data_IF_880121532276
#
_entry.id   IF_880121532276
#
_cell.length_a   1.000
_cell.length_b   1.000
_cell.length_c   1.000
_cell.angle_alpha   90.00
_cell.angle_beta   90.00
_cell.angle_gamma   90.00
#
_symmetry.space_group_name_H-M   'P 1'
#
loop_
_entity.id
_entity.type
_entity.pdbx_description
1 polymer ?
#
# COMPACT_ATOMS: atom_id res chain seq x y z
N UNK A 1 24.47 -41.77 -70.15
CA UNK A 1 23.32 -42.00 -68.99
C UNK A 1 23.68 -42.17 -67.93
N UNK A 2 24.95 -42.72 -67.54
CA UNK A 2 24.98 -42.98 -65.99
C UNK A 2 24.84 -42.06 -65.05
N UNK A 3 25.49 -40.81 -65.54
CA UNK A 3 25.78 -39.26 -64.19
C UNK A 3 24.61 -38.65 -63.90
N UNK A 4 23.24 -39.32 -64.53
CA UNK A 4 21.93 -38.95 -64.18
C UNK A 4 21.12 -39.66 -63.03
N UNK A 5 21.41 -40.84 -62.94
CA UNK A 5 21.19 -41.86 -62.11
C UNK A 5 21.63 -41.60 -60.94
N UNK A 6 22.92 -41.49 -60.58
CA UNK A 6 23.66 -40.95 -59.55
C UNK A 6 23.14 -39.82 -59.16
N UNK A 7 22.80 -38.84 -59.77
CA UNK A 7 22.34 -37.27 -58.76
C UNK A 7 20.88 -37.90 -58.56
N UNK A 8 20.11 -38.57 -58.78
CA UNK A 8 18.56 -39.09 -58.30
C UNK A 8 18.63 -39.60 -57.25
N UNK A 9 19.86 -40.29 -57.53
CA UNK A 9 20.00 -41.23 -56.13
C UNK A 9 20.35 -40.22 -54.98
N UNK A 10 21.44 -39.38 -54.82
CA UNK A 10 21.84 -38.58 -54.26
C UNK A 10 20.58 -37.80 -53.59
N UNK A 11 19.85 -37.37 -54.39
CA UNK A 11 18.81 -36.46 -54.42
C UNK A 11 17.50 -37.13 -53.36
N UNK A 12 17.38 -38.28 -54.04
CA UNK A 12 16.41 -39.24 -52.82
C UNK A 12 16.97 -39.54 -51.54
N UNK A 13 18.33 -39.73 -51.27
CA UNK A 13 18.72 -39.69 -49.91
C UNK A 13 18.52 -38.52 -49.17
N UNK A 14 18.98 -37.53 -49.31
CA UNK A 14 18.55 -36.09 -49.24
C UNK A 14 17.13 -35.92 -48.93
N UNK A 15 16.05 -36.27 -49.61
CA UNK A 15 15.16 -36.20 -49.49
C UNK A 15 14.46 -36.80 -48.27
N UNK A 16 15.03 -38.27 -48.32
CA UNK A 16 14.46 -39.14 -46.95
C UNK A 16 15.29 -38.82 -45.40
N UNK A 17 16.51 -38.04 -45.65
CA UNK A 17 17.32 -37.59 -44.47
C UNK A 17 16.19 -35.91 -44.12
N UNK A 18 15.54 -35.21 -44.68
CA UNK A 18 14.74 -34.73 -44.22
C UNK A 18 13.38 -35.00 -43.86
N UNK A 19 12.94 -36.31 -44.76
CA UNK A 19 11.58 -36.65 -44.04
C UNK A 19 11.67 -37.21 -42.77
N UNK A 20 12.85 -37.47 -42.50
CA UNK A 20 13.60 -38.26 -40.81
C UNK A 20 13.62 -37.54 -39.88
N UNK A 21 14.35 -35.64 -40.45
CA UNK A 21 14.68 -34.77 -39.61
C UNK A 21 12.88 -33.81 -39.07
N UNK A 22 12.33 -34.28 -40.22
CA UNK A 22 10.92 -33.05 -40.22
C UNK A 22 9.91 -34.77 -39.01
N UNK A 23 10.26 -36.04 -38.75
CA UNK A 23 9.25 -36.43 -37.99
C UNK A 23 10.18 -36.57 -36.50
N UNK A 24 11.49 -36.27 -37.06
CA UNK A 24 11.90 -36.25 -35.25
C UNK A 24 11.44 -34.65 -34.67
N UNK A 25 11.13 -34.15 -35.09
CA UNK A 25 10.89 -32.21 -34.81
C UNK A 25 9.39 -32.56 -34.48
N UNK A 26 8.86 -33.55 -35.33
CA UNK A 26 6.98 -33.84 -35.10
C UNK A 26 7.25 -34.57 -33.60
N UNK A 27 8.05 -35.45 -33.55
CA UNK A 27 8.04 -36.13 -31.86
C UNK A 27 8.66 -35.15 -30.85
N UNK A 28 9.54 -34.49 -31.26
CA UNK A 28 9.85 -33.73 -30.13
C UNK A 28 8.53 -32.57 -29.58
N UNK A 29 8.14 -31.95 -30.93
CA UNK A 29 7.02 -31.28 -30.61
C UNK A 29 5.48 -31.45 -29.92
N UNK A 30 5.40 -33.42 -30.10
CA UNK A 30 4.35 -33.52 -29.29
C UNK A 30 4.91 -33.65 -27.13
N UNK A 31 5.88 -33.79 -26.94
CA UNK A 31 6.53 -33.97 -25.52
C UNK A 31 5.93 -33.09 -24.87
N UNK A 32 5.43 -31.77 -25.42
CA UNK A 32 4.53 -30.93 -24.32
C UNK A 32 3.26 -31.50 -23.73
N UNK A 33 2.35 -32.05 -25.36
CA UNK A 33 1.41 -32.81 -24.48
C UNK A 33 1.27 -33.44 -23.28
N UNK A 34 2.21 -34.42 -23.57
CA UNK A 34 1.98 -35.42 -22.28
C UNK A 34 2.72 -34.84 -20.97
N UNK A 35 3.52 -33.54 -20.86
CA UNK A 35 3.76 -33.07 -19.70
C UNK A 35 2.58 -32.41 -19.16
N UNK A 36 1.98 -31.82 -20.10
CA UNK A 36 0.81 -31.09 -19.85
C UNK A 36 -0.27 -31.81 -18.64
N UNK A 37 -0.91 -32.78 -19.79
CA UNK A 37 -1.66 -33.45 -18.81
C UNK A 37 -1.50 -34.12 -17.84
N UNK A 38 0.11 -34.27 -17.29
CA UNK A 38 0.49 -34.27 -15.39
C UNK A 38 0.65 -33.47 -15.04
N UNK A 39 0.77 -32.24 -15.34
CA UNK A 39 0.53 -31.13 -14.83
C UNK A 39 -0.98 -31.04 -13.82
N UNK A 40 -1.78 -31.00 -14.97
CA UNK A 40 -3.54 -30.91 -14.28
C UNK A 40 -3.56 -31.57 -13.26
N UNK A 41 -3.21 -32.85 -13.77
CA UNK A 41 -3.06 -34.39 -13.00
C UNK A 41 -2.61 -34.07 -11.60
N UNK A 42 -1.21 -33.36 -11.56
CA UNK A 42 -0.78 -32.34 -9.97
C UNK A 42 -1.18 -31.68 -9.65
N UNK A 43 -2.37 -30.87 -10.29
CA UNK A 43 -2.91 -29.97 -9.36
C UNK A 43 -4.44 -30.00 -8.71
N UNK A 44 -4.67 -31.26 -9.29
CA UNK A 44 -5.86 -31.95 -9.06
C UNK A 44 -6.02 -32.75 -8.01
N UNK A 45 -4.32 -33.57 -7.93
CA UNK A 45 -4.37 -34.49 -6.79
C UNK A 45 -3.38 -33.74 -5.73
N UNK A 46 -3.24 -32.42 -5.63
CA UNK A 46 -2.19 -31.66 -4.38
C UNK A 46 -3.82 -30.58 -3.73
N UNK A 47 -4.94 -30.51 -4.35
CA UNK A 47 -6.26 -30.23 -3.93
C UNK A 47 -7.08 -31.00 -2.57
N UNK A 48 -6.75 -32.28 -3.00
CA UNK A 48 -6.99 -33.24 -2.27
C UNK A 48 -6.52 -34.01 -1.21
N UNK A 49 -4.96 -33.59 -1.06
CA UNK A 49 -4.13 -34.41 0.02
C UNK A 49 -3.55 -33.27 0.78
N UNK A 50 -4.59 -32.19 1.69
CA UNK A 50 -4.22 -31.96 2.47
C UNK A 50 -4.53 -32.18 4.31
N UNK A 51 -3.98 -33.18 4.04
CA UNK A 51 -4.55 -34.10 5.22
C UNK A 51 -3.35 -35.22 5.80
N UNK A 52 -1.64 -34.73 5.69
CA UNK A 52 -1.21 -36.12 6.07
C UNK A 52 0.28 -35.47 6.53
N UNK A 53 0.27 -35.50 7.70
CA UNK A 53 2.13 -34.93 8.72
C UNK A 53 2.75 -35.52 8.08
N UNK A 54 3.98 -35.01 7.65
CA UNK A 54 5.45 -35.35 7.06
C UNK A 54 6.28 -34.15 6.65
N UNK A 55 7.47 -33.77 7.53
CA UNK A 55 8.57 -33.03 7.18
C UNK A 55 8.08 -31.78 6.71
N UNK A 56 8.28 -30.63 7.52
CA UNK A 56 8.18 -29.00 7.47
C UNK A 56 8.82 -28.76 5.62
N UNK A 57 8.86 -28.63 4.88
CA UNK A 57 8.86 -28.06 3.37
C UNK A 57 8.22 -26.57 4.13
N UNK A 58 8.59 -25.40 4.74
CA UNK A 58 8.12 -24.66 4.90
C UNK A 58 7.69 -23.53 3.45
N UNK A 59 6.52 -23.95 3.66
CA UNK A 59 5.33 -23.29 2.01
C UNK A 59 6.23 -22.08 2.41
N UNK A 60 7.18 -21.42 1.18
CA UNK A 60 7.15 -20.17 0.87
C UNK A 60 5.90 -19.77 0.38
N UNK A 61 5.03 -18.97 1.16
CA UNK A 61 3.96 -18.12 0.57
C UNK A 61 4.37 -17.31 -1.18
N UNK A 62 3.26 -18.06 -1.98
CA UNK A 62 4.02 -17.93 -3.36
C UNK A 62 3.14 -16.81 -3.50
N UNK A 63 4.13 -15.73 -3.66
CA UNK A 63 3.50 -14.09 -3.47
C UNK A 63 2.54 -13.69 -4.50
N UNK A 64 1.36 -13.05 -4.26
CA UNK A 64 0.24 -13.25 -4.98
C UNK A 64 -0.07 -13.14 -6.27
N UNK A 65 1.19 -12.48 -6.97
CA UNK A 65 1.92 -11.58 -8.47
C UNK A 65 2.46 -13.10 -9.24
N UNK A 66 2.80 -14.22 -8.65
CA UNK A 66 3.89 -15.46 -9.37
C UNK A 66 2.67 -16.42 -9.54
N UNK A 67 2.46 -15.85 -10.75
CA UNK A 67 1.14 -17.01 -11.50
C UNK A 67 1.89 -18.50 -12.30
N UNK A 68 0.86 -19.26 -12.78
CA UNK A 68 1.43 -19.99 -13.88
C UNK A 68 2.49 -19.80 -14.58
N UNK A 69 2.12 -18.97 -15.35
CA UNK A 69 2.74 -18.33 -16.32
C UNK A 69 4.63 -18.11 -16.08
N UNK A 70 4.65 -17.40 -15.20
CA UNK A 70 5.74 -17.20 -14.34
C UNK A 70 6.36 -18.81 -13.98
N UNK A 71 5.99 -19.55 -13.52
CA UNK A 71 6.14 -20.66 -13.23
C UNK A 71 6.88 -21.38 -14.69
N UNK A 72 5.73 -21.24 -15.72
CA UNK A 72 6.89 -22.11 -16.83
C UNK A 72 7.98 -21.80 -17.55
N UNK A 73 7.82 -20.16 -17.22
CA UNK A 73 9.28 -19.48 -17.66
C UNK A 73 10.11 -19.53 -17.12
N UNK A 74 10.09 -19.46 -15.32
CA UNK A 74 11.20 -20.24 -14.45
C UNK A 74 11.83 -21.53 -14.66
N UNK A 75 11.04 -22.39 -15.10
CA UNK A 75 10.86 -23.67 -15.62
C UNK A 75 11.95 -24.01 -16.78
N UNK A 76 11.86 -23.05 -17.89
CA UNK A 76 12.69 -22.91 -18.92
C UNK A 76 13.52 -22.04 -19.13
N UNK A 77 13.67 -21.01 -18.17
CA UNK A 77 15.01 -20.40 -17.73
C UNK A 77 16.00 -21.31 -16.93
N UNK A 78 15.72 -22.41 -16.29
CA UNK A 78 16.23 -23.68 -15.77
C UNK A 78 17.15 -24.27 -16.59
N UNK A 79 15.95 -25.04 -17.36
CA UNK A 79 16.28 -25.92 -18.81
C UNK A 79 17.33 -25.22 -19.45
N UNK A 80 17.36 -24.06 -20.17
CA UNK A 80 18.51 -23.44 -20.79
C UNK A 80 19.44 -23.18 -19.76
N UNK A 81 19.95 -22.46 -18.69
CA UNK A 81 20.47 -22.30 -17.76
C UNK A 81 21.42 -23.69 -17.59
N UNK A 82 20.69 -24.86 -17.53
CA UNK A 82 21.15 -26.46 -17.11
C UNK A 82 21.98 -27.00 -18.28
N UNK A 83 21.60 -26.28 -19.62
CA UNK A 83 21.97 -26.86 -20.93
C UNK A 83 23.49 -26.34 -21.20
N UNK A 84 23.08 -24.70 -20.72
CA UNK A 84 24.39 -23.46 -21.02
C UNK A 84 25.96 -24.37 -19.94
N UNK A 85 25.23 -24.42 -18.77
CA UNK A 85 26.24 -24.83 -17.81
C UNK A 85 27.19 -26.60 -18.02
N UNK A 86 26.33 -26.83 -19.05
CA UNK A 86 26.33 -28.36 -19.47
C UNK A 86 27.29 -28.23 -20.87
N UNK A 87 26.63 -27.52 -21.86
CA UNK A 87 27.41 -27.56 -22.71
C UNK A 87 28.87 -26.33 -22.93
N UNK A 88 28.55 -25.50 -22.40
CA UNK A 88 29.43 -24.15 -22.76
C UNK A 88 29.24 -23.41 -23.47
N UNK A 89 28.55 -23.57 -24.93
CA UNK A 89 28.93 -22.57 -25.77
C UNK A 89 27.68 -21.68 -26.09
N UNK A 90 28.52 -20.63 -27.01
CA UNK A 90 27.71 -18.98 -26.51
C UNK A 90 26.27 -18.97 -27.54
N UNK A 91 26.00 -20.42 -28.43
CA UNK A 91 24.52 -20.31 -28.85
C UNK A 91 23.75 -20.84 -27.37
N UNK A 92 24.03 -21.37 -26.17
CA UNK A 92 23.76 -22.12 -25.63
C UNK A 92 23.34 -20.83 -24.14
N UNK A 93 24.39 -20.03 -24.44
CA UNK A 93 24.07 -18.73 -23.65
C UNK A 93 23.25 -17.89 -24.32
N UNK A 94 23.16 -17.46 -25.46
CA UNK A 94 22.21 -16.83 -25.97
C UNK A 94 20.86 -17.09 -26.04
N UNK A 95 20.68 -18.48 -26.14
CA UNK A 95 19.46 -18.94 -25.99
C UNK A 95 19.05 -18.68 -24.29
N UNK A 96 19.89 -18.85 -23.23
CA UNK A 96 19.59 -18.60 -21.74
C UNK A 96 19.59 -17.31 -21.71
N UNK A 97 20.21 -16.57 -21.94
CA UNK A 97 20.16 -15.11 -21.69
C UNK A 97 18.74 -14.18 -22.42
N UNK A 98 18.49 -14.96 -23.72
CA UNK A 98 17.28 -14.28 -24.11
C UNK A 98 15.86 -14.84 -23.30
N UNK A 99 16.02 -15.79 -22.68
CA UNK A 99 14.50 -16.61 -21.63
C UNK A 99 14.75 -15.91 -20.63
N UNK A 100 16.21 -15.57 -19.80
CA UNK A 100 16.22 -15.33 -18.49
C UNK A 100 15.45 -13.79 -18.45
N UNK A 101 15.97 -13.03 -20.01
CA UNK A 101 15.38 -11.72 -20.37
C UNK A 101 13.66 -11.57 -20.31
N UNK A 102 12.96 -12.65 -20.79
CA UNK A 102 11.87 -13.05 -20.92
C UNK A 102 11.51 -12.53 -19.90
N UNK A 103 11.98 -13.73 -18.96
CA UNK A 103 11.43 -14.11 -16.88
C UNK A 103 11.58 -13.44 -16.48
N UNK A 104 12.63 -12.16 -16.22
CA UNK A 104 12.59 -10.93 -15.70
C UNK A 104 11.84 -10.10 -15.91
N UNK A 105 11.20 -9.63 -17.56
CA UNK A 105 10.01 -8.93 -17.81
C UNK A 105 8.66 -9.15 -17.50
N UNK A 106 8.63 -10.80 -17.54
CA UNK A 106 7.01 -11.30 -16.80
C UNK A 106 6.86 -10.95 -15.13
N UNK A 107 8.42 -10.78 -14.50
CA UNK A 107 8.42 -11.08 -12.96
C UNK A 107 7.85 -9.70 -12.79
N UNK A 108 8.83 -8.31 -13.65
CA UNK A 108 8.35 -6.83 -13.94
C UNK A 108 7.05 -6.60 -14.04
N UNK A 109 6.60 -7.42 -15.14
CA UNK A 109 4.74 -7.05 -15.49
C UNK A 109 4.02 -7.29 -14.42
N UNK A 110 4.14 -8.76 -13.76
CA UNK A 110 3.29 -9.34 -13.02
C UNK A 110 2.88 -8.69 -11.80
N UNK A 111 4.47 -8.38 -10.86
CA UNK A 111 4.56 -7.07 -10.05
C UNK A 111 3.83 -5.99 -10.22
N UNK A 112 3.88 -5.09 -11.81
CA UNK A 112 3.43 -4.19 -11.35
C UNK A 112 1.72 -3.78 -11.50
N UNK A 113 1.29 -5.17 -12.53
CA UNK A 113 -0.21 -5.22 -12.39
C UNK A 113 -1.08 -5.56 -11.40
N UNK A 114 -0.03 -6.38 -10.17
CA UNK A 114 -0.90 -6.65 -9.20
C UNK A 114 -1.17 -5.47 -8.47
N UNK A 115 0.05 -4.25 -7.94
CA UNK A 115 0.37 -3.93 -7.33
C UNK A 115 -0.64 -2.55 -7.97
N UNK A 116 -0.53 -2.10 -9.10
CA UNK A 116 -1.23 -1.40 -9.53
C UNK A 116 -2.76 -1.41 -9.54
N UNK A 117 -3.63 -2.66 -9.73
CA UNK A 117 -4.34 -3.24 -9.39
C UNK A 117 -5.04 -2.98 -7.86
N UNK A 118 -4.17 -3.65 -6.84
CA UNK A 118 -4.28 -3.03 -5.66
C UNK A 118 -4.35 -1.56 -5.74
N UNK A 119 -3.81 -0.51 -5.82
CA UNK A 119 -3.93 0.69 -5.64
C UNK A 119 -5.50 1.36 -6.42
N UNK A 120 -5.45 0.66 -7.73
CA UNK A 120 -6.70 0.67 -8.42
C UNK A 120 -8.14 0.73 -7.40
N UNK A 121 -8.24 -0.51 -6.57
CA UNK A 121 -9.03 -0.98 -6.04
C UNK A 121 -8.87 -0.53 -4.72
N UNK A 122 -8.19 0.30 -4.13
CA UNK A 122 -7.98 0.93 -3.07
C UNK A 122 -9.27 2.57 -3.28
N UNK A 123 -8.93 3.12 -4.47
CA UNK A 123 -9.44 4.18 -4.89
C UNK A 123 -9.20 4.99 -3.68
N UNK A 124 -10.17 6.09 -3.43
CA UNK A 124 -9.65 7.49 -2.74
C UNK A 124 -9.35 6.88 -0.90
N UNK A 125 -9.62 5.84 -0.51
CA UNK A 125 -9.16 5.20 0.69
C UNK A 125 -7.61 5.55 1.62
N UNK A 126 -7.64 6.55 1.56
CA UNK A 126 -6.12 6.67 1.98
C UNK A 126 -5.60 5.82 3.09
N UNK A 127 -6.87 4.87 3.86
CA UNK A 127 -6.31 3.67 5.01
C UNK A 127 -5.77 2.60 4.15
N UNK A 128 -6.48 2.13 2.73
CA UNK A 128 -6.12 1.28 2.42
C UNK A 128 -4.34 1.35 1.59
N UNK A 129 -4.37 2.40 1.34
CA UNK A 129 -3.06 2.63 0.79
C UNK A 129 -1.93 2.87 1.53
N UNK A 130 -2.08 3.52 2.73
CA UNK A 130 -1.08 3.29 3.53
C UNK A 130 -1.05 1.63 4.23
N UNK A 131 -1.99 0.82 4.61
CA UNK A 131 -1.53 -0.48 4.59
C UNK A 131 -0.93 -0.92 3.55
N UNK A 132 -1.40 -0.81 2.46
CA UNK A 132 -0.68 -1.16 1.24
C UNK A 132 0.87 -0.93 0.88
N UNK A 133 1.36 0.35 1.30
CA UNK A 133 2.42 0.74 1.55
C UNK A 133 3.41 0.16 2.86
N UNK A 134 2.52 0.11 3.61
CA UNK A 134 3.25 -0.58 5.29
C UNK A 134 3.76 -1.94 4.78
N UNK A 135 2.57 -3.22 4.05
CA UNK A 135 3.21 -4.08 3.71
C UNK A 135 4.35 -4.59 2.61
N UNK A 136 4.42 -3.23 1.69
CA UNK A 136 5.32 -3.18 0.79
C UNK A 136 7.06 -2.59 1.52
N UNK A 137 6.54 -2.23 2.33
CA UNK A 137 7.90 -1.60 3.32
C UNK A 137 8.16 -2.63 4.63
N UNK A 138 7.63 -3.65 4.72
CA UNK A 138 8.30 -4.45 5.81
C UNK A 138 7.31 -3.36 7.44
N UNK A 139 6.76 -2.36 7.03
CA UNK A 139 6.41 -1.61 8.41
C UNK A 139 4.74 -2.37 8.59
N UNK A 140 4.50 -3.62 8.71
CA UNK A 140 3.59 -4.26 9.08
C UNK A 140 3.77 -4.58 11.05
N UNK A 141 2.98 -3.15 11.07
CA UNK A 141 3.00 -3.11 12.78
C UNK A 141 1.83 -4.40 13.22
N UNK A 142 2.99 -5.61 13.71
CA UNK A 142 1.91 -6.24 14.25
C UNK A 142 1.40 -6.34 15.40
N UNK A 143 0.55 -4.79 15.61
CA UNK A 143 -0.10 -5.27 16.79
C UNK A 143 -0.48 -5.92 17.77
N UNK A 144 0.84 -6.29 18.56
CA UNK A 144 0.89 -7.49 19.15
C UNK A 144 0.31 -7.09 20.95
N UNK A 145 -0.78 -7.46 21.10
CA UNK A 145 -0.50 -7.52 23.02
C UNK A 145 0.85 -7.71 23.37
N UNK A 146 1.35 -7.28 24.77
CA UNK A 146 2.30 -8.13 25.12
C UNK A 146 1.72 -9.54 25.53
N UNK A 147 2.68 -10.85 24.78
CA UNK A 147 2.49 -12.25 24.97
C UNK A 147 2.63 -12.45 26.38
N UNK A 148 1.37 -13.41 27.26
CA UNK A 148 2.05 -13.85 28.29
C UNK A 148 0.94 -12.96 29.63
N UNK A 149 0.07 -12.36 29.02
CA UNK A 149 -1.20 -11.99 29.56
C UNK A 149 -2.12 -12.16 29.87
N UNK A 150 -3.27 -12.82 30.49
CA UNK A 150 -4.60 -12.45 30.58
C UNK A 150 -5.44 -11.10 30.13
N UNK A 151 -6.65 -11.20 29.55
CA UNK A 151 -7.25 -10.37 29.09
C UNK A 151 -7.62 -9.00 30.25
N UNK A 152 -8.23 -9.76 31.97
CA UNK A 152 -8.41 -9.19 33.17
C UNK A 152 -6.81 -8.11 33.23
N UNK A 153 -5.75 -8.69 33.24
CA UNK A 153 -4.39 -8.21 34.01
C UNK A 153 -3.80 -6.96 32.85
N UNK A 154 -4.27 -7.62 31.21
CA UNK A 154 -4.05 -6.02 30.29
C UNK A 154 -5.17 -5.18 30.97
N UNK A 155 -6.40 -4.84 31.05
CA UNK A 155 -7.89 -4.34 31.10
C UNK A 155 -7.06 -3.69 32.41
N UNK A 156 -6.57 -4.24 33.49
CA UNK A 156 -6.45 -3.72 34.81
C UNK A 156 -5.19 -2.70 34.47
N UNK A 157 -4.12 -3.12 33.66
CA UNK A 157 -2.94 -2.31 33.08
C UNK A 157 -3.10 -1.20 32.83
N UNK A 158 -4.20 -1.63 31.88
CA UNK A 158 -4.74 -0.15 30.79
C UNK A 158 -5.50 0.82 31.72
N UNK A 159 -6.38 0.24 32.82
CA UNK A 159 -6.79 1.23 33.22
C UNK A 159 -5.94 2.04 34.60
N UNK A 160 -4.56 1.40 34.84
CA UNK A 160 -4.07 2.10 35.82
C UNK A 160 -3.37 3.46 35.41
N UNK A 161 -3.18 2.69 33.87
CA UNK A 161 -2.07 3.77 33.31
C UNK A 161 -2.83 5.17 32.95
N UNK A 162 -4.62 4.70 32.88
CA UNK A 162 -5.02 5.88 32.11
C UNK A 162 -5.24 6.57 33.91
N UNK A 163 -5.35 6.13 35.24
CA UNK A 163 -5.31 6.92 36.18
C UNK A 163 -3.97 7.69 36.44
N UNK A 164 -3.58 6.53 36.65
CA UNK A 164 -1.73 7.26 36.63
C UNK A 164 -1.40 8.76 35.71
N UNK A 165 -1.71 8.13 34.53
CA UNK A 165 -1.66 9.38 33.63
C UNK A 165 -2.36 10.67 33.77
N UNK A 166 -3.56 10.49 34.37
CA UNK A 166 -4.50 11.55 35.12
C UNK A 166 -3.84 11.74 35.86
N UNK A 167 -3.39 11.19 36.87
CA UNK A 167 -3.00 11.69 38.37
C UNK A 167 -1.78 12.83 38.04
N UNK A 168 -0.79 12.25 37.38
CA UNK A 168 0.54 12.98 36.59
C UNK A 168 0.11 14.57 36.17
N UNK A 169 -1.04 14.31 34.93
CA UNK A 169 -1.40 15.92 34.47
C UNK A 169 -1.74 16.93 35.46
N UNK A 170 -2.96 16.49 36.53
CA UNK A 170 -3.00 17.28 37.97
C UNK A 170 -2.42 17.55 38.56
N UNK A 171 -1.24 16.57 39.36
CA UNK A 171 -0.01 16.98 39.95
C UNK A 171 0.74 17.83 39.25
N UNK A 172 0.78 17.85 37.68
CA UNK A 172 1.49 19.01 36.87
C UNK A 172 1.38 20.25 37.14
N UNK A 173 0.12 20.31 37.36
CA UNK A 173 -0.49 21.92 37.57
C UNK A 173 -0.74 22.77 39.28
N UNK A 174 0.03 22.10 40.33
CA UNK A 174 0.34 22.29 41.47
C UNK A 174 0.61 23.58 41.84
N UNK A 175 1.29 24.45 41.26
CA UNK A 175 1.67 25.66 41.38
C UNK A 175 -0.30 26.60 41.37
N UNK A 176 -1.42 25.75 41.04
CA UNK A 176 -2.64 26.31 41.22
C UNK A 176 -2.89 26.05 42.23
N UNK A 177 -3.28 26.63 43.96
CA UNK A 177 -4.41 26.58 44.94
C UNK A 177 -5.47 25.70 44.53
N UNK A 178 -5.22 24.24 44.72
CA UNK A 178 -7.05 23.56 44.70
C UNK A 178 -7.94 24.58 45.09
N UNK A 179 -8.18 25.55 45.24
CA UNK A 179 -9.87 26.34 45.33
C UNK A 179 -10.81 25.25 45.30
N UNK A 180 -11.41 25.56 46.91
CA UNK A 180 -12.76 24.15 47.04
C UNK A 180 -13.36 23.84 45.60
N UNK A 181 -13.99 23.09 44.92
CA UNK A 181 -14.79 22.77 43.87
C UNK A 181 -16.28 24.20 44.02
N UNK A 182 -15.98 25.37 44.13
CA UNK A 182 -17.14 26.09 44.22
C UNK A 182 -18.57 25.52 43.01
N UNK A 183 -19.61 24.67 43.06
CA UNK A 183 -20.82 24.40 42.50
C UNK A 183 -20.87 25.79 41.90
N UNK A 184 -20.12 25.77 40.02
CA UNK A 184 -20.68 26.98 39.14
C UNK A 184 -21.81 26.81 38.85
N UNK A 185 -22.73 27.01 39.85
CA UNK A 185 -23.77 27.85 39.20
C UNK A 185 -23.16 29.90 38.77
N UNK A 186 -22.27 29.31 37.79
CA UNK A 186 -21.90 30.57 37.23
C UNK A 186 -22.09 30.62 35.80
N UNK A 187 -23.24 31.63 36.00
CA UNK A 187 -23.49 32.90 34.57
C UNK A 187 -22.35 33.56 34.72
N UNK A 188 -20.97 33.28 34.00
CA UNK A 188 -20.26 33.94 33.78
C UNK A 188 -20.43 34.95 32.15
N UNK A 189 -21.29 35.86 32.80
CA UNK A 189 -21.09 36.49 32.12
C UNK A 189 -20.26 37.62 31.85
N UNK A 190 -19.19 38.02 30.46
CA UNK A 190 -18.50 38.89 30.27
C UNK A 190 -19.38 40.24 30.08
N UNK A 191 -19.04 40.89 31.16
CA UNK A 191 -19.55 42.12 31.34
C UNK A 191 -18.96 43.57 30.99
N UNK A 192 -17.61 43.66 30.59
CA UNK A 192 -17.16 44.29 29.27
C UNK A 192 -16.20 44.04 28.68
N UNK A 193 -15.73 44.37 27.37
CA UNK A 193 -14.73 44.23 26.34
C UNK A 193 -13.72 45.55 26.75
N UNK A 194 -12.22 45.41 27.05
CA UNK A 194 -11.71 46.89 26.78
C UNK A 194 -11.63 46.46 25.40
N UNK A 195 -11.32 47.82 24.48
CA UNK A 195 -11.07 48.08 23.49
C UNK A 195 -9.40 48.67 22.84
N UNK A 196 -8.93 47.63 22.01
CA UNK A 196 -7.75 47.45 21.95
C UNK A 196 -6.67 48.34 21.09
N UNK A 197 -6.13 49.20 21.48
CA UNK A 197 -5.62 50.12 20.52
C UNK A 197 -4.97 49.76 19.72
N UNK A 198 -4.64 50.38 18.43
CA UNK A 198 -4.26 50.45 17.37
C UNK A 198 -2.75 49.51 17.33
N UNK A 199 -1.94 50.20 18.06
CA UNK A 199 -0.67 49.48 18.41
C UNK A 199 -0.46 47.96 18.75
N UNK A 200 -1.31 47.84 20.02
CA UNK A 200 -1.11 46.61 20.55
C UNK A 200 -1.97 45.46 19.49
N UNK A 201 -2.79 45.89 18.52
CA UNK A 201 -3.70 45.20 17.69
C UNK A 201 -2.26 45.03 16.98
N UNK A 202 -1.73 45.70 16.06
CA UNK A 202 -0.84 45.59 15.07
C UNK A 202 0.59 44.86 15.83
N UNK A 203 0.73 44.58 17.51
CA UNK A 203 1.75 43.94 17.66
C UNK A 203 1.04 42.66 17.93
N UNK A 204 -0.03 42.19 18.05
CA UNK A 204 -0.75 40.99 18.16
C UNK A 204 -0.51 40.47 16.96
N UNK A 205 -1.03 41.20 15.82
CA UNK A 205 -1.30 40.47 14.20
C UNK A 205 0.13 39.85 13.75
N UNK A 206 1.63 40.77 13.92
CA UNK A 206 2.82 40.39 13.92
C UNK A 206 3.14 39.47 14.75
N UNK A 207 2.78 38.95 15.49
CA UNK A 207 3.08 37.48 16.59
C UNK A 207 2.12 36.94 16.13
N UNK A 208 1.07 36.88 15.25
CA UNK A 208 0.43 35.92 15.07
C UNK A 208 1.14 34.76 13.77
N UNK A 209 0.97 33.48 13.77
CA UNK A 209 1.39 32.42 12.82
C UNK A 209 0.51 32.86 11.65
N UNK A 210 1.93 32.32 10.85
CA UNK A 210 1.39 33.10 9.00
C UNK A 210 0.62 32.07 8.60
N UNK A 211 -0.50 31.15 9.17
CA UNK A 211 -1.44 30.24 8.71
C UNK A 211 -2.27 30.70 8.16
N UNK A 212 -2.79 30.29 6.90
CA UNK A 212 -4.24 30.72 6.17
C UNK A 212 -4.88 29.16 5.90
N UNK A 213 -6.27 29.94 5.79
CA UNK A 213 -7.47 28.72 5.31
C UNK A 213 -7.81 29.18 3.74
N UNK A 214 -8.35 27.63 3.13
CA UNK A 214 -8.87 28.74 1.68
C UNK A 214 -9.99 29.19 1.88
N UNK A 215 -10.71 29.60 2.98
CA UNK A 215 -12.12 30.36 3.38
C UNK A 215 -11.63 31.63 3.54
N UNK A 216 -10.17 31.80 3.70
CA UNK A 216 -10.10 32.97 4.37
C UNK A 216 -9.67 34.36 3.52
N UNK A 217 -10.25 35.17 3.71
CA UNK A 217 -10.71 36.03 2.66
C UNK A 217 -9.25 37.02 2.43
N UNK A 218 -8.62 36.95 3.18
CA UNK A 218 -6.85 38.17 3.21
C UNK A 218 -6.17 36.43 3.71
N UNK A 219 -5.04 36.60 2.87
CA UNK A 219 -3.71 35.70 3.19
C UNK A 219 -3.20 36.45 4.21
N UNK A 220 -2.84 35.99 5.82
CA UNK A 220 -2.25 36.81 6.99
C UNK A 220 -0.97 36.87 6.49
N UNK A 221 -0.37 36.24 5.73
CA UNK A 221 1.30 36.47 5.42
C UNK A 221 1.12 37.92 4.63
N UNK A 222 0.32 38.38 4.00
CA UNK A 222 0.58 39.30 3.32
C UNK A 222 0.16 40.72 3.91
N UNK A 223 -0.86 40.54 4.89
CA UNK A 223 -1.16 41.49 6.00
C UNK A 223 0.44 41.84 6.64
N UNK A 224 1.02 40.69 6.94
CA UNK A 224 1.71 41.02 7.99
C UNK A 224 3.54 41.20 7.08
N UNK A 225 3.29 41.04 6.17
CA UNK A 225 4.74 41.80 5.48
C UNK A 225 4.29 43.16 5.15
N UNK A 226 3.54 43.48 4.54
CA UNK A 226 3.37 44.97 4.29
C UNK A 226 3.55 46.14 5.52
N UNK A 227 4.72 47.12 5.39
CA UNK A 227 4.57 47.94 6.31
C UNK A 227 2.85 48.68 6.11
N UNK A 228 1.91 48.26 5.60
CA UNK A 228 0.47 49.14 5.66
C UNK A 228 -0.32 48.04 6.28
N UNK A 229 0.03 47.33 7.39
CA UNK A 229 -0.76 46.55 8.75
C UNK A 229 -2.00 47.75 9.03
N UNK A 230 -1.58 49.12 8.86
CA UNK A 230 -2.38 50.31 8.95
C UNK A 230 -3.49 50.36 8.17
N UNK A 231 -3.67 50.20 7.03
CA UNK A 231 -4.27 50.16 5.86
C UNK A 231 -5.93 49.22 6.29
N UNK A 232 -5.23 47.80 6.33
CA UNK A 232 -6.08 46.58 6.73
C UNK A 232 -6.91 46.58 7.96
N UNK A 233 -6.07 47.53 8.90
CA UNK A 233 -6.87 47.47 10.08
C UNK A 233 -8.16 48.37 10.04
N UNK A 234 -8.22 49.21 8.84
CA UNK A 234 -9.61 49.72 8.56
C UNK A 234 -10.70 48.90 7.91
N UNK A 235 -10.21 48.18 7.29
CA UNK A 235 -11.32 47.07 6.68
C UNK A 235 -11.50 45.99 7.51
N UNK A 236 -10.54 45.73 9.01
CA UNK A 236 -11.11 44.67 10.24
C UNK A 236 -12.25 45.95 10.82
N UNK A 237 -12.20 47.23 10.57
CA UNK A 237 -12.95 48.07 11.94
C UNK A 237 -14.31 48.19 10.85
N UNK A 238 -14.43 48.42 9.33
CA UNK A 238 -15.82 48.62 8.72
C UNK A 238 -16.52 47.36 9.24
N UNK A 239 -15.48 45.88 9.18
CA UNK A 239 -16.63 45.11 9.53
C UNK A 239 -17.49 44.47 10.87
N UNK A 240 -18.33 45.69 10.96
CA UNK A 240 -19.16 45.26 11.75
C UNK A 240 -19.71 43.42 10.93
N UNK A 241 -19.75 42.99 12.08
CA UNK A 241 -19.55 41.37 11.94
C UNK A 241 -21.06 41.18 11.50
N UNK A 242 -21.36 40.51 9.93
CA UNK A 242 -22.81 40.33 9.92
C UNK A 242 -23.36 39.72 10.69
N UNK A 243 -23.94 40.01 11.22
CA UNK A 243 -25.44 39.05 12.41
C UNK A 243 -25.49 37.84 11.85
N UNK A 244 -25.07 36.50 12.64
CA UNK A 244 -25.10 35.28 11.90
C UNK A 244 -27.20 35.42 11.79
N UNK A 245 -27.28 35.64 10.40
CA UNK A 245 -28.62 34.80 10.21
C UNK A 245 -29.00 33.40 11.28
N UNK A 246 -30.19 33.60 12.31
CA UNK A 246 -30.23 32.13 12.63
C UNK A 246 -30.11 30.96 12.21
N UNK A 247 -29.43 30.53 11.80
CA UNK A 247 -28.77 29.22 11.10
C UNK A 247 -29.67 28.08 11.85
N UNK A 248 -30.75 27.44 11.41
CA UNK A 248 -31.92 26.25 12.15
C UNK A 248 -30.96 25.27 12.23
N UNK A 249 -30.50 25.22 13.53
CA UNK A 249 -30.19 23.77 13.70
C UNK A 249 -30.67 22.57 13.36
N UNK A 250 -30.06 21.34 12.45
CA UNK A 250 -30.96 20.34 11.86
C UNK A 250 -31.06 19.55 13.03
N UNK A 251 -32.45 19.27 13.66
CA UNK A 251 -32.81 18.50 14.65
C UNK A 251 -32.40 17.05 14.33
N UNK A 252 -31.53 16.44 15.09
CA UNK A 252 -31.19 15.08 15.41
C UNK A 252 -32.17 14.39 16.26
N UNK A 253 -32.69 13.72 14.88
CA UNK A 253 -34.06 12.23 15.41
C UNK A 253 -32.85 11.62 15.47
N UNK A 254 -32.95 11.11 16.96
CA UNK A 254 -32.41 9.86 17.52
C UNK A 254 -33.51 8.66 16.95
N UNK A 255 -33.44 8.12 15.79
CA UNK A 255 -34.18 6.67 15.71
C UNK A 255 -33.90 6.03 16.99
N UNK A 256 -35.13 5.65 17.98
CA UNK A 256 -35.22 4.61 18.63
C UNK A 256 -35.05 3.30 17.88
N UNK A 257 -34.20 2.38 18.13
CA UNK A 257 -34.77 0.97 17.83
C UNK A 257 -35.46 0.61 18.70
N UNK A 258 -37.05 0.30 18.14
CA UNK A 258 -37.65 -1.33 18.59
C UNK A 258 -36.71 -2.71 18.66
N UNK A 259 -36.26 -3.07 19.75
CA UNK A 259 -36.61 -4.43 20.21
C UNK A 259 -37.66 -4.73 21.38
#
# INVERSE_FOLDING_TARGET
MKKGKDAIVKLNGIVNDLESAQEVIAQLEELPSRQNIRIAELENAYADKSGAPGQGVEFVDKSPWFNGETLIKKREKRLKESKWRRVKTENAWEEYKVVKNQYNELIKKNKRDYYLKKILDAGSDMNKLYQLFDSLTGNVKKRKLPDGFSDKELADAFCKCFKDKIMNIVCGFVDMPLLPVVETNSEIRLRCFKTINKKDLIQVIKKAKKTNCAVDPVPISEVVDADNVSEFVHIIKDEEYLKPEKGNRPSTKKKKKQV
#
